data_IF_843772994356
#
_entry.id   IF_843772994356
#
_cell.length_a   1.000
_cell.length_b   1.000
_cell.length_c   1.000
_cell.angle_alpha   90.00
_cell.angle_beta   90.00
_cell.angle_gamma   90.00
#
_symmetry.space_group_name_H-M   'P 1'
#
loop_
_entity.id
_entity.type
_entity.pdbx_description
1 polymer ?
#
# COMPACT_ATOMS: atom_id res chain seq x y z
N UNK A 1 11.75 -10.00 9.28
CA UNK A 1 12.93 -9.54 9.35
C UNK A 1 12.72 -8.89 8.00
N UNK A 2 12.32 -7.18 7.95
CA UNK A 2 11.72 -6.35 7.19
C UNK A 2 13.07 -6.24 6.57
N UNK A 3 13.40 -6.30 5.23
CA UNK A 3 14.90 -5.44 4.55
C UNK A 3 13.94 -3.61 4.86
N UNK A 4 15.03 -2.96 5.19
CA UNK A 4 15.14 -1.64 5.20
C UNK A 4 14.89 -0.81 3.33
N UNK A 5 14.88 0.46 3.41
CA UNK A 5 14.82 0.67 2.35
C UNK A 5 16.23 0.59 1.01
N UNK A 6 15.94 0.04 -0.09
CA UNK A 6 16.87 -0.05 -1.29
C UNK A 6 17.41 0.88 -2.13
N UNK A 7 18.16 1.16 -2.42
CA UNK A 7 18.90 2.00 -3.42
C UNK A 7 18.33 1.53 -5.17
N UNK A 8 17.55 2.40 -5.40
CA UNK A 8 17.50 2.37 -6.89
C UNK A 8 15.46 2.18 -6.91
N UNK A 9 15.32 1.74 -5.66
CA UNK A 9 13.70 1.38 -5.68
C UNK A 9 13.21 3.15 -5.76
N UNK A 10 12.34 3.34 -6.34
CA UNK A 10 11.15 4.23 -6.36
C UNK A 10 10.41 4.91 -5.32
N UNK A 11 9.73 3.57 -5.10
CA UNK A 11 8.73 3.59 -3.90
C UNK A 11 10.10 3.67 -2.49
N UNK A 12 11.45 3.11 -2.21
CA UNK A 12 11.88 3.61 -1.22
C UNK A 12 12.45 4.93 -1.43
N UNK A 13 12.67 5.44 -1.98
CA UNK A 13 12.94 7.16 -2.38
C UNK A 13 11.61 7.90 -1.97
N UNK A 14 10.71 7.54 -2.45
CA UNK A 14 9.20 8.46 -2.13
C UNK A 14 8.94 8.04 -0.36
N UNK A 15 9.24 6.66 0.15
CA UNK A 15 9.38 6.57 2.00
C UNK A 15 10.19 7.32 2.34
N UNK A 16 11.61 7.11 2.21
CA UNK A 16 12.32 8.32 2.79
C UNK A 16 12.12 9.91 2.28
N UNK A 17 11.12 10.60 1.89
CA UNK A 17 10.95 12.02 1.45
C UNK A 17 11.91 12.38 0.38
N UNK A 18 12.84 11.76 0.00
CA UNK A 18 13.89 11.87 -0.77
C UNK A 18 13.20 12.58 -2.40
N UNK A 19 12.00 12.65 -2.54
CA UNK A 19 11.70 13.17 -3.92
C UNK A 19 10.27 13.98 -3.71
N UNK A 20 9.87 15.02 -4.81
CA UNK A 20 9.18 15.91 -4.69
C UNK A 20 7.81 15.17 -4.84
N UNK A 21 7.35 14.06 -4.36
CA UNK A 21 6.11 13.59 -4.22
C UNK A 21 5.86 14.37 -2.98
N UNK A 22 4.40 14.82 -3.05
CA UNK A 22 3.58 14.82 -1.82
C UNK A 22 2.53 14.15 -1.18
N UNK A 23 3.45 14.14 -0.07
CA UNK A 23 2.52 12.80 0.91
C UNK A 23 1.22 13.04 1.84
N UNK A 24 -0.15 12.25 1.42
CA UNK A 24 -1.17 12.61 1.83
C UNK A 24 -0.94 11.71 3.03
N UNK A 25 -0.07 11.18 3.69
CA UNK A 25 -0.02 10.41 4.95
C UNK A 25 1.52 9.87 4.88
N UNK A 26 2.20 10.21 6.67
CA UNK A 26 3.68 9.61 6.45
C UNK A 26 3.17 8.94 8.20
N UNK A 27 3.67 7.71 8.68
CA UNK A 27 3.97 7.62 10.07
C UNK A 27 5.19 6.90 10.01
N UNK A 28 5.18 5.92 10.81
CA UNK A 28 6.41 5.03 11.66
C UNK A 28 6.68 3.60 10.27
N UNK A 29 5.33 3.45 9.58
CA UNK A 29 5.45 2.13 8.97
C UNK A 29 4.70 2.51 7.63
N UNK A 30 4.69 3.08 7.10
CA UNK A 30 3.95 3.50 6.07
C UNK A 30 3.79 5.05 5.37
N UNK A 31 3.88 5.00 4.63
CA UNK A 31 3.35 6.51 3.91
C UNK A 31 2.26 6.05 2.57
N UNK A 32 2.00 7.16 1.96
CA UNK A 32 0.47 7.34 0.86
C UNK A 32 0.73 8.61 0.14
N UNK A 33 0.29 8.35 -1.01
CA UNK A 33 0.46 9.51 -2.10
C UNK A 33 -0.04 9.60 -3.03
N UNK A 34 -0.56 10.40 -3.96
CA UNK A 34 -1.36 10.19 -4.85
C UNK A 34 -0.53 9.63 -6.36
N UNK A 35 -1.23 8.81 -6.90
CA UNK A 35 -0.16 8.10 -8.39
C UNK A 35 -0.11 8.96 -9.11
N UNK A 36 0.94 8.44 -10.13
CA UNK A 36 1.16 10.09 -11.34
C UNK A 36 0.01 9.73 -12.39
N UNK A 37 -0.19 8.38 -12.57
CA UNK A 37 -1.02 7.77 -13.67
C UNK A 37 -2.31 7.49 -12.75
N UNK A 38 -3.03 8.40 -12.22
CA UNK A 38 -4.56 7.95 -11.34
C UNK A 38 -5.26 7.25 -12.33
N UNK A 39 -5.68 5.90 -11.77
CA UNK A 39 -7.02 5.00 -12.97
C UNK A 39 -8.03 5.28 -12.14
N UNK A 40 -8.53 6.09 -11.36
CA UNK A 40 -9.75 6.81 -10.81
C UNK A 40 -9.83 8.12 -10.14
N UNK A 41 -10.72 8.78 -9.71
CA UNK A 41 -10.66 10.50 -9.68
C UNK A 41 -10.09 10.40 -8.49
N UNK A 42 -9.87 9.56 -7.39
CA UNK A 42 -8.80 8.87 -6.02
C UNK A 42 -8.65 7.80 -6.14
N UNK A 43 -7.32 8.28 -6.16
CA UNK A 43 -6.31 6.69 -6.59
C UNK A 43 -5.73 6.95 -5.63
N UNK A 44 -5.14 6.53 -4.17
CA UNK A 44 -3.94 7.10 -3.54
C UNK A 44 -3.45 5.10 -3.44
N UNK A 45 -2.04 5.48 -3.48
CA UNK A 45 -1.05 4.38 -3.47
C UNK A 45 -0.79 4.49 -1.66
N UNK A 46 -0.68 3.45 -1.22
CA UNK A 46 -0.21 3.57 0.23
C UNK A 46 0.80 2.04 0.02
N UNK A 47 2.26 2.16 0.21
CA UNK A 47 3.32 1.61 0.60
C UNK A 47 4.29 1.21 2.00
N UNK A 48 4.91 0.37 2.23
CA UNK A 48 5.33 0.35 3.10
C UNK A 48 6.81 1.15 3.41
N UNK A 49 6.98 1.70 4.69
CA UNK A 49 8.78 1.79 4.34
C UNK A 49 9.84 1.21 4.56
N UNK A 50 9.60 0.21 4.79
CA UNK A 50 10.52 -1.04 4.77
C UNK A 50 10.76 -1.18 2.85
N UNK A 51 11.44 -2.38 2.58
CA UNK A 51 11.29 -2.38 1.06
C UNK A 51 10.84 -4.18 1.18
N UNK A 52 9.86 -4.04 0.34
CA UNK A 52 8.93 -5.77 0.08
C UNK A 52 9.03 -5.66 -1.05
N UNK A 53 9.93 -7.33 -2.05
CA UNK A 53 10.09 -6.49 -3.37
C UNK A 53 8.65 -7.18 -3.84
N UNK A 54 8.22 -8.37 -3.35
CA UNK A 54 6.97 -8.81 -3.92
C UNK A 54 5.83 -9.18 -2.95
N UNK A 55 4.02 -9.10 -2.89
CA UNK A 55 3.68 -9.80 -1.95
C UNK A 55 3.78 -11.22 -1.43
N UNK A 56 4.82 -11.76 -2.41
CA UNK A 56 5.04 -13.69 -2.09
C UNK A 56 6.14 -13.45 -0.77
N UNK A 57 6.69 -12.12 -0.55
CA UNK A 57 7.75 -12.28 0.48
C UNK A 57 6.94 -12.07 1.76
N UNK A 58 5.48 -11.81 1.73
CA UNK A 58 4.77 -11.48 2.62
C UNK A 58 4.93 -12.92 3.72
N UNK A 59 4.82 -13.34 5.24
CA UNK A 59 4.73 -14.37 5.84
C UNK A 59 3.23 -14.62 6.49
N UNK A 60 3.02 -15.90 7.05
CA UNK A 60 1.63 -15.83 7.68
C UNK A 60 2.21 -15.87 9.19
N UNK A 61 2.74 -14.29 9.11
CA UNK A 61 2.82 -13.62 11.19
C UNK A 61 2.11 -12.35 11.28
N UNK A 62 1.99 -12.24 12.45
CA UNK A 62 1.19 -10.73 12.92
C UNK A 62 1.55 -9.72 12.50
N UNK A 63 3.12 -9.70 12.48
CA UNK A 63 3.83 -8.48 11.73
C UNK A 63 3.42 -8.35 10.77
N UNK A 64 2.94 -8.95 9.81
CA UNK A 64 2.87 -9.02 8.33
C UNK A 64 1.05 -8.68 8.16
N UNK A 65 0.57 -9.27 9.02
CA UNK A 65 -1.01 -9.40 8.99
C UNK A 65 -0.86 -7.68 9.56
N UNK A 66 -0.49 -7.46 11.10
CA UNK A 66 -0.78 -5.93 10.95
C UNK A 66 -0.12 -4.95 10.05
N UNK A 67 0.35 -4.89 9.67
CA UNK A 67 1.01 -3.87 8.31
C UNK A 67 0.49 -3.93 7.02
N UNK A 68 -0.61 -4.95 6.90
CA UNK A 68 -1.10 -4.80 5.42
C UNK A 68 -2.53 -4.25 6.07
N UNK A 69 -2.86 -4.82 6.94
CA UNK A 69 -4.15 -3.94 7.87
C UNK A 69 -4.18 -2.55 8.25
N UNK A 70 -2.78 -2.35 8.53
CA UNK A 70 -2.35 -0.78 8.87
C UNK A 70 -2.49 0.05 7.54
N UNK A 71 -1.90 -0.79 6.58
CA UNK A 71 -2.46 0.15 5.15
C UNK A 71 -3.55 0.25 4.83
N UNK A 72 -4.32 -0.84 5.00
CA UNK A 72 -5.85 -0.78 4.73
C UNK A 72 -6.35 0.19 4.77
N UNK A 73 -6.11 0.58 6.25
CA UNK A 73 -7.31 1.47 7.69
C UNK A 73 -6.90 2.73 6.65
N UNK A 74 -5.10 3.16 6.61
CA UNK A 74 -4.72 4.59 6.34
C UNK A 74 -5.71 4.89 4.50
N UNK A 75 -5.59 3.96 3.59
CA UNK A 75 -6.54 3.87 2.47
C UNK A 75 -7.85 4.16 2.71
N UNK A 76 -8.64 3.98 3.69
CA UNK A 76 -9.78 3.87 4.10
C UNK A 76 -10.05 4.98 4.32
N UNK A 77 -9.25 5.64 5.51
CA UNK A 77 -9.02 7.01 6.65
C UNK A 77 -9.05 8.18 4.94
N UNK A 78 -8.17 8.01 4.11
CA UNK A 78 -8.18 8.79 2.80
C UNK A 78 -9.00 9.16 2.17
N UNK A 79 -9.86 7.72 1.88
CA UNK A 79 -10.71 7.62 1.03
C UNK A 79 -12.05 8.56 1.82
N UNK A 80 -12.44 8.07 2.95
CA UNK A 80 -13.11 8.52 4.11
C UNK A 80 -13.79 10.23 4.16
N UNK A 81 -11.83 10.73 4.24
CA UNK A 81 -11.59 12.31 4.65
C UNK A 81 -12.04 12.92 3.13
N UNK A 82 -11.51 12.43 2.21
CA UNK A 82 -11.60 13.32 0.84
C UNK A 82 -12.89 12.97 -0.11
N UNK A 83 -13.62 11.76 0.03
CA UNK A 83 -15.03 11.07 -0.57
C UNK A 83 -15.98 10.65 0.76
N UNK A 84 -16.53 11.20 1.68
CA UNK A 84 -17.39 10.75 2.07
C UNK A 84 -18.80 10.33 2.16
N UNK A 85 -18.90 10.92 1.23
CA UNK A 85 -20.39 10.13 0.37
C UNK A 85 -20.41 9.41 -0.47
N UNK A 86 -19.15 8.79 -0.99
CA UNK A 86 -18.73 7.85 -2.14
C UNK A 86 -19.90 6.42 -1.77
N UNK A 87 -20.87 6.35 -2.52
CA UNK A 87 -21.66 4.79 -2.26
C UNK A 87 -20.92 3.98 -3.30
N UNK A 88 -20.32 4.10 -4.03
CA UNK A 88 -19.62 3.37 -4.90
C UNK A 88 -18.10 2.70 -4.90
N UNK A 89 -17.64 2.38 -3.94
CA UNK A 89 -16.13 1.68 -3.73
C UNK A 89 -16.08 0.48 -5.04
N UNK A 90 -15.99 0.97 -5.93
CA UNK A 90 -15.85 -0.24 -7.15
C UNK A 90 -14.58 -1.00 -6.99
N UNK A 91 -13.61 -0.02 -6.30
CA UNK A 91 -12.18 -0.10 -6.30
C UNK A 91 -12.02 -0.53 -4.34
N UNK A 92 -12.36 -1.32 -3.31
CA UNK A 92 -11.59 -1.56 -2.57
C UNK A 92 -11.00 -2.46 -2.44
N UNK A 93 -9.77 -1.97 -3.52
CA UNK A 93 -8.75 -3.06 -3.49
C UNK A 93 -7.52 -2.20 -3.31
N UNK A 94 -7.41 -2.33 -2.12
CA UNK A 94 -5.14 -2.04 -1.72
C UNK A 94 -5.09 -3.06 -2.95
N UNK A 95 -4.54 -2.74 -3.84
CA UNK A 95 -3.79 -3.74 -5.72
C UNK A 95 -2.28 -3.39 -4.98
N UNK A 96 -1.64 -5.00 -4.42
CA UNK A 96 -0.30 -4.94 -4.33
C UNK A 96 -0.09 -5.34 -5.74
N UNK A 97 1.02 -4.33 -6.32
CA UNK A 97 1.23 -4.63 -7.93
C UNK A 97 2.95 -5.14 -7.22
N UNK A 98 3.03 -6.80 -7.24
CA UNK A 98 4.02 -7.34 -7.57
C UNK A 98 3.69 -9.00 -7.14
N UNK A 99 2.74 -9.63 -8.38
CA UNK A 99 3.00 -11.01 -7.95
C UNK A 99 3.36 -11.14 -9.25
N UNK A 100 4.68 -11.05 -9.71
CA UNK A 100 5.58 -11.92 -10.66
C UNK A 100 5.23 -11.40 -12.17
N UNK A 101 5.61 -11.84 -12.94
CA UNK A 101 5.73 -11.64 -14.64
C UNK A 101 4.24 -12.08 -15.36
N UNK A 102 3.07 -12.03 -14.40
CA UNK A 102 1.95 -12.14 -14.76
C UNK A 102 0.83 -11.03 -14.22
N UNK A 103 1.40 -10.14 -13.40
CA UNK A 103 0.79 -8.52 -13.59
C UNK A 103 -0.40 -8.84 -13.15
N UNK A 104 -0.84 -9.67 -11.68
CA UNK A 104 -1.60 -9.78 -11.17
C UNK A 104 -2.52 -8.71 -9.66
N UNK A 105 -2.94 -8.80 -9.40
CA UNK A 105 -3.91 -8.03 -8.45
C UNK A 105 -4.35 -8.52 -6.95
N UNK A 106 -3.62 -8.80 -5.89
CA UNK A 106 -4.83 -9.23 -5.04
C UNK A 106 -4.74 -8.08 -4.26
N UNK A 107 -6.61 -8.10 -3.65
CA UNK A 107 -7.01 -7.29 -2.76
C UNK A 107 -6.78 -7.35 -1.32
N UNK A 108 -6.69 -6.54 -1.08
CA UNK A 108 -6.31 -6.42 0.49
C UNK A 108 -6.98 -6.99 1.70
N UNK A 109 -8.20 -7.38 1.60
CA UNK A 109 -9.00 -8.53 2.08
C UNK A 109 -8.73 -9.67 1.62
N UNK A 110 -8.62 -10.08 0.90
CA UNK A 110 -8.44 -11.32 0.61
C UNK A 110 -6.43 -11.78 0.99
N UNK A 111 -5.74 -10.91 0.98
CA UNK A 111 -4.48 -10.59 1.26
C UNK A 111 -4.14 -10.88 3.09
N UNK A 112 -4.98 -10.53 3.66
CA UNK A 112 -5.62 -10.82 4.89
C UNK A 112 -5.88 -11.31 5.51
N UNK A 113 -6.55 -12.02 4.76
CA UNK A 113 -7.14 -13.92 5.07
C UNK A 113 -5.84 -14.76 4.55
N UNK A 114 -4.82 -14.59 3.81
CA UNK A 114 -4.05 -15.50 3.51
C UNK A 114 -3.04 -15.19 4.72
N UNK A 115 -2.56 -14.11 5.19
CA UNK A 115 -1.88 -13.82 6.46
C UNK A 115 -2.17 -14.56 7.59
N UNK A 116 -3.58 -14.37 7.73
CA UNK A 116 -4.36 -15.04 9.29
C UNK A 116 -3.69 -16.14 9.95
N UNK A 117 -2.76 -16.29 10.67
CA UNK A 117 -2.79 -18.01 11.32
C UNK A 117 -4.14 -18.90 11.69
#
# INVERSE_FOLDING_TARGET
>A
MAAGAVSGCIFCQIATTSTCTTLLHSDENVVAFQDINPSALRHYLVIPKDHIPTVRDLKKSHNDYSLVNHMLDVGKSLLCRDAPQSKQYRWRCVKYTSLGPLGGFIEAENLLQKLKL
#
